data_IF_688414695692
#
_entry.id   IF_688414695692
#
_cell.length_a   1.000
_cell.length_b   1.000
_cell.length_c   1.000
_cell.angle_alpha   90.00
_cell.angle_beta   90.00
_cell.angle_gamma   90.00
#
_symmetry.space_group_name_H-M   'P 1'
#
loop_
_entity.id
_entity.type
_entity.pdbx_description
1 polymer ?
#
# COMPACT_ATOMS: atom_id res chain seq x y z
N UNK A 1 -15.79 4.81 9.37
CA UNK A 1 -15.31 5.61 10.67
C UNK A 1 -15.65 7.26 10.19
N UNK A 2 -15.94 7.66 9.30
CA UNK A 2 -16.41 9.06 8.68
C UNK A 2 -18.04 8.83 9.22
N UNK A 3 -18.89 8.09 8.79
CA UNK A 3 -20.37 8.14 9.46
C UNK A 3 -20.71 7.89 10.92
N UNK A 4 -19.56 7.37 12.01
CA UNK A 4 -19.53 7.15 13.42
C UNK A 4 -19.35 8.47 14.21
N UNK A 5 -18.96 9.74 13.20
CA UNK A 5 -18.73 10.88 14.03
C UNK A 5 -19.72 11.69 12.88
N UNK A 6 -20.42 12.04 13.82
CA UNK A 6 -21.89 13.24 13.66
C UNK A 6 -21.03 14.93 13.74
N UNK A 7 -19.75 14.93 13.20
CA UNK A 7 -19.16 16.38 13.28
C UNK A 7 -19.75 16.93 11.95
N UNK A 8 -19.94 18.08 12.03
CA UNK A 8 -20.24 18.91 11.25
C UNK A 8 -18.82 19.23 9.97
N UNK A 9 -18.25 19.01 10.08
CA UNK A 9 -16.96 19.84 9.42
C UNK A 9 -16.91 18.37 8.57
N UNK A 10 -17.01 17.27 9.05
CA UNK A 10 -16.70 16.30 7.60
C UNK A 10 -17.75 16.43 6.90
N UNK A 11 -18.66 16.57 7.40
CA UNK A 11 -20.30 16.91 6.48
C UNK A 11 -19.95 17.88 5.46
N UNK A 12 -19.89 19.04 6.29
CA UNK A 12 -19.77 20.15 4.58
C UNK A 12 -18.47 20.44 4.21
N UNK A 13 -17.61 19.23 4.49
CA UNK A 13 -16.60 18.93 3.67
C UNK A 13 -16.35 17.91 2.40
N UNK A 14 -17.11 17.34 2.79
CA UNK A 14 -17.88 16.56 1.43
C UNK A 14 -18.54 17.42 0.57
N UNK A 15 -19.96 17.86 1.07
CA UNK A 15 -20.97 18.87 0.68
C UNK A 15 -19.95 19.79 -0.32
N UNK A 16 -18.93 20.50 0.01
CA UNK A 16 -18.51 21.63 -0.65
C UNK A 16 -17.53 20.69 -1.86
N UNK A 17 -16.99 19.44 -1.54
CA UNK A 17 -16.26 18.78 -2.39
C UNK A 17 -17.17 18.08 -3.26
N UNK A 18 -18.34 17.63 -3.39
CA UNK A 18 -19.50 17.61 -4.03
C UNK A 18 -19.80 18.62 -4.60
N UNK A 19 -19.64 19.75 -4.63
CA UNK A 19 -20.33 20.71 -5.22
C UNK A 19 -18.83 21.68 -5.65
N UNK A 20 -17.87 21.09 -5.45
CA UNK A 20 -16.43 21.18 -6.60
C UNK A 20 -17.18 20.07 -7.91
N UNK A 21 -17.58 19.28 -8.00
CA UNK A 21 -17.44 17.81 -9.00
C UNK A 21 -16.86 16.69 -8.77
N UNK A 22 -16.42 16.86 -7.09
CA UNK A 22 -15.60 15.45 -7.01
C UNK A 22 -16.62 14.15 -6.82
N UNK A 23 -16.67 12.99 -7.30
CA UNK A 23 -17.44 11.92 -7.86
C UNK A 23 -17.25 11.64 -6.12
N UNK A 24 -18.00 11.21 -5.43
CA UNK A 24 -17.89 10.19 -3.75
C UNK A 24 -18.50 8.68 -4.47
N UNK A 25 -17.12 8.19 -4.00
CA UNK A 25 -17.72 6.41 -3.64
C UNK A 25 -18.04 6.04 -2.59
N UNK A 26 -18.58 5.55 -2.02
CA UNK A 26 -19.16 4.93 -0.50
C UNK A 26 -18.92 3.26 -0.51
N UNK A 27 -18.21 3.06 0.03
CA UNK A 27 -17.82 1.27 0.21
C UNK A 27 -17.91 1.36 1.40
N UNK A 28 -19.61 0.73 2.07
CA UNK A 28 -20.14 0.60 3.19
C UNK A 28 -20.82 -0.92 3.08
N UNK A 29 -21.10 -2.07 3.89
CA UNK A 29 -22.18 -3.05 3.90
C UNK A 29 -23.90 -1.83 4.13
N UNK A 30 -24.07 -1.16 4.18
CA UNK A 30 -24.98 -0.66 4.56
C UNK A 30 -25.31 0.60 3.63
N UNK A 31 -26.23 1.19 3.04
CA UNK A 31 -26.52 2.04 2.14
C UNK A 31 -26.86 4.04 3.15
N UNK A 32 -26.14 4.09 3.77
CA UNK A 32 -26.91 4.90 5.36
C UNK A 32 -25.59 6.02 5.40
N UNK A 33 -26.32 7.14 5.99
CA UNK A 33 -25.45 7.91 6.32
C UNK A 33 -24.51 8.74 5.23
N UNK A 34 -23.13 8.42 4.28
CA UNK A 34 -22.44 8.95 3.10
C UNK A 34 -22.69 7.83 2.23
N UNK A 35 -23.55 7.45 2.67
CA UNK A 35 -23.49 5.85 1.41
C UNK A 35 -25.05 6.75 0.24
N UNK A 36 -25.65 7.56 1.61
CA UNK A 36 -27.36 8.39 0.68
C UNK A 36 -26.97 9.70 -0.25
N UNK A 37 -25.74 10.17 -0.14
CA UNK A 37 -25.07 10.86 -0.67
C UNK A 37 -24.17 10.96 -1.80
N UNK A 38 -23.53 9.41 -1.74
CA UNK A 38 -22.75 9.30 -2.40
C UNK A 38 -23.33 9.31 -4.37
N UNK A 39 -22.56 9.48 -5.03
CA UNK A 39 -22.68 9.56 -6.42
C UNK A 39 -22.76 7.87 -6.87
N UNK A 40 -21.59 6.99 -5.76
CA UNK A 40 -21.88 5.18 -6.25
C UNK A 40 -21.88 4.75 -5.04
N UNK A 41 -22.69 3.52 -4.67
CA UNK A 41 -22.53 2.93 -3.29
C UNK A 41 -22.05 1.66 -4.03
N UNK A 42 -21.31 1.02 -2.94
CA UNK A 42 -20.85 -0.33 -3.54
C UNK A 42 -21.21 -1.19 -1.83
N UNK A 43 -21.89 -2.38 -2.19
CA UNK A 43 -22.35 -2.97 -0.82
C UNK A 43 -21.25 -3.86 -1.00
N UNK A 44 -20.29 -3.65 0.52
CA UNK A 44 -19.41 -4.73 0.96
C UNK A 44 -19.65 -5.42 2.12
N UNK A 45 -19.32 -6.64 1.68
CA UNK A 45 -20.09 -7.82 3.02
C UNK A 45 -19.21 -7.58 4.14
N UNK A 46 -19.37 -7.25 5.70
CA UNK A 46 -19.02 -7.24 6.85
C UNK A 46 -17.41 -8.00 7.22
N UNK A 47 -16.38 -6.91 7.54
CA UNK A 47 -15.30 -8.11 8.07
C UNK A 47 -14.42 -8.19 6.96
N UNK A 48 -14.46 -7.40 5.62
CA UNK A 48 -13.95 -8.25 4.41
C UNK A 48 -13.10 -6.91 4.20
N UNK A 49 -13.35 -5.39 4.17
CA UNK A 49 -12.65 -4.24 4.03
C UNK A 49 -10.88 -4.35 3.50
N UNK A 50 -10.21 -5.04 3.98
CA UNK A 50 -8.80 -5.44 4.09
C UNK A 50 -8.88 -6.07 2.48
N UNK A 51 -9.55 -7.35 2.80
CA UNK A 51 -9.38 -8.38 1.58
C UNK A 51 -9.93 -7.36 -0.25
N UNK A 52 -10.87 -6.54 0.09
CA UNK A 52 -11.24 -5.45 -0.83
C UNK A 52 -9.93 -4.67 -0.72
N UNK A 53 -9.42 -4.11 -0.23
CA UNK A 53 -7.98 -3.03 -0.14
C UNK A 53 -6.84 -3.62 -1.06
N UNK A 54 -6.74 -5.08 -0.64
CA UNK A 54 -5.80 -5.82 -0.99
C UNK A 54 -6.26 -6.13 -2.56
N UNK A 55 -7.11 -6.44 -2.94
CA UNK A 55 -7.27 -6.40 -4.58
C UNK A 55 -7.42 -5.13 -5.01
N UNK A 56 -7.68 -3.89 -4.49
CA UNK A 56 -7.34 -2.70 -5.18
C UNK A 56 -6.13 -2.55 -5.43
N UNK A 57 -5.03 -3.02 -4.16
CA UNK A 57 -3.43 -2.73 -3.68
C UNK A 57 -3.33 -3.70 -5.95
N UNK A 58 -3.43 -5.07 -5.64
CA UNK A 58 -3.16 -6.14 -6.48
C UNK A 58 -3.56 -5.52 -8.33
N UNK A 59 -4.78 -4.90 -8.62
CA UNK A 59 -4.72 -3.87 -9.58
C UNK A 59 -4.05 -3.08 -9.63
N UNK A 60 -3.72 -2.08 -9.39
CA UNK A 60 -2.65 -0.77 -9.21
C UNK A 60 -1.89 -1.44 -9.79
N UNK A 61 -1.06 -2.16 -8.33
CA UNK A 61 0.47 -3.26 -8.89
C UNK A 61 0.47 -3.57 -10.43
N UNK A 62 -0.74 -4.60 -11.35
CA UNK A 62 -1.10 -5.01 -12.11
C UNK A 62 -0.84 -4.20 -13.21
N UNK A 63 -1.69 -2.79 -13.22
CA UNK A 63 -1.94 -1.96 -14.21
C UNK A 63 -0.86 -1.28 -14.17
N UNK A 64 0.41 -1.73 -13.47
CA UNK A 64 1.59 -0.42 -13.07
C UNK A 64 0.98 1.32 -13.17
N UNK A 65 0.09 0.77 -11.97
CA UNK A 65 -0.29 2.24 -11.29
C UNK A 65 -0.17 3.30 -10.00
N UNK A 66 1.58 2.85 -9.83
CA UNK A 66 1.89 3.19 -8.87
C UNK A 66 3.16 4.43 -8.96
N UNK A 67 2.61 5.32 -8.01
CA UNK A 67 4.16 6.59 -7.83
C UNK A 67 4.98 6.23 -7.24
N UNK A 68 6.13 5.90 -7.83
CA UNK A 68 6.88 5.51 -7.03
C UNK A 68 8.12 6.70 -6.60
N UNK A 69 8.21 7.44 -7.12
CA UNK A 69 9.00 8.80 -6.83
C UNK A 69 7.81 9.63 -5.67
N UNK A 70 6.61 9.44 -4.93
CA UNK A 70 5.76 9.50 -3.97
C UNK A 70 6.19 8.46 -2.83
N UNK A 71 6.42 7.24 -3.14
CA UNK A 71 6.66 6.05 -2.07
C UNK A 71 8.16 6.31 -1.74
N UNK A 72 9.18 6.10 -2.35
CA UNK A 72 10.06 6.63 -1.68
C UNK A 72 10.35 8.00 -0.96
N UNK A 73 9.76 8.89 -1.56
CA UNK A 73 9.90 10.19 -0.88
C UNK A 73 9.22 10.39 0.47
N UNK A 74 8.13 9.85 0.33
CA UNK A 74 7.07 9.63 1.80
C UNK A 74 6.71 8.63 2.54
N UNK A 75 7.53 7.48 2.04
CA UNK A 75 7.19 6.20 2.49
C UNK A 75 8.19 5.13 3.04
N UNK A 76 8.38 4.28 3.10
CA UNK A 76 9.46 3.28 3.30
C UNK A 76 9.70 2.20 2.09
N UNK A 77 9.63 2.18 1.01
CA UNK A 77 8.86 1.84 0.31
C UNK A 77 10.40 0.94 -0.57
N UNK A 78 11.59 2.05 -0.64
CA UNK A 78 13.22 1.51 -0.44
C UNK A 78 13.99 0.79 0.44
N UNK A 79 13.56 1.35 1.51
CA UNK A 79 14.36 0.25 2.51
C UNK A 79 14.06 -1.21 2.22
N UNK A 80 15.69 -1.18 2.84
CA UNK A 80 15.70 -3.11 2.74
C UNK A 80 15.10 -3.52 4.22
N UNK A 81 14.83 -4.48 3.84
CA UNK A 81 13.87 -5.76 5.16
C UNK A 81 14.90 -7.09 4.96
N UNK A 82 15.97 -7.48 5.75
CA UNK A 82 16.74 -8.68 6.10
C UNK A 82 15.56 -9.72 5.61
N UNK A 83 15.95 -10.82 4.69
CA UNK A 83 15.48 -11.66 4.40
C UNK A 83 16.35 -13.28 4.71
N UNK A 84 16.16 -13.67 6.13
CA UNK A 84 17.40 -14.58 6.85
C UNK A 84 16.02 -15.69 7.36
N UNK A 85 15.32 -16.38 6.72
CA UNK A 85 14.36 -16.96 6.99
C UNK A 85 14.62 -18.22 8.34
N UNK A 86 14.20 -18.10 9.61
CA UNK A 86 14.22 -18.38 10.85
C UNK A 86 15.20 -18.20 11.91
N UNK A 87 15.98 -17.06 10.86
CA UNK A 87 17.23 -16.10 11.71
C UNK A 87 16.28 -15.05 12.90
N UNK A 88 17.12 -14.72 13.71
CA UNK A 88 16.52 -13.37 15.13
C UNK A 88 15.69 -12.38 14.34
N UNK A 89 16.67 -11.81 13.13
CA UNK A 89 16.72 -10.63 12.40
C UNK A 89 16.11 -10.66 10.97
N UNK A 90 15.24 -12.29 10.95
CA UNK A 90 14.13 -12.29 9.60
C UNK A 90 13.02 -11.06 9.85
N UNK A 91 12.75 -10.10 8.55
CA UNK A 91 11.75 -9.66 8.75
C UNK A 91 12.21 -8.03 9.21
N UNK A 92 12.92 -7.87 9.62
CA UNK A 92 13.77 -6.55 10.55
C UNK A 92 14.40 -5.58 9.46
N UNK A 93 14.37 -4.49 9.38
CA UNK A 93 14.90 -3.41 8.78
C UNK A 93 16.61 -3.65 8.83
N UNK A 94 16.87 -3.51 7.57
CA UNK A 94 18.65 -3.48 7.72
C UNK A 94 19.13 -1.97 8.33
N UNK A 95 19.93 -2.36 9.47
CA UNK A 95 20.34 -0.41 9.64
C UNK A 95 22.24 -1.09 9.72
N UNK A 96 22.49 0.47 9.58
CA UNK A 96 23.85 0.90 9.83
C UNK A 96 24.14 0.73 11.23
N UNK A 97 25.29 0.88 11.34
CA UNK A 97 26.29 0.90 13.25
C UNK A 97 25.38 2.02 13.78
N UNK A 98 24.98 3.37 13.46
CA UNK A 98 24.36 4.41 14.20
C UNK A 98 23.04 4.30 13.79
N UNK A 99 22.50 2.87 13.35
CA UNK A 99 20.92 2.67 13.40
C UNK A 99 20.01 3.17 12.30
N UNK A 100 20.25 3.88 11.35
CA UNK A 100 19.75 4.38 10.48
C UNK A 100 19.33 3.26 9.84
N UNK A 101 18.23 3.36 9.15
CA UNK A 101 17.51 2.65 7.94
C UNK A 101 18.61 2.38 6.45
N UNK A 102 18.54 1.06 6.01
CA UNK A 102 19.28 1.13 4.49
C UNK A 102 18.63 0.84 3.29
N UNK A 103 19.26 1.44 2.56
CA UNK A 103 18.33 1.12 1.18
C UNK A 103 19.59 0.42 0.50
N UNK A 104 19.13 0.60 -0.87
CA UNK A 104 19.84 0.10 -1.80
C UNK A 104 20.41 0.99 -3.03
N UNK A 105 21.84 1.77 -2.86
CA UNK A 105 21.73 2.90 -4.17
C UNK A 105 22.03 2.27 -5.29
N UNK A 106 20.99 2.12 -6.22
CA UNK A 106 21.67 1.42 -7.27
C UNK A 106 22.73 2.14 -8.38
N UNK A 107 23.21 3.15 -8.47
CA UNK A 107 23.96 3.77 -8.85
C UNK A 107 25.52 3.41 -8.28
N UNK A 108 25.50 3.89 -6.84
CA UNK A 108 26.58 2.79 -6.24
C UNK A 108 26.85 1.98 -5.79
N UNK A 109 25.65 1.00 -6.25
CA UNK A 109 25.57 -0.66 -6.25
C UNK A 109 25.89 -1.05 -4.62
N UNK A 110 25.58 -0.53 -3.86
CA UNK A 110 25.59 -0.55 -2.21
C UNK A 110 24.71 -0.21 -1.36
N UNK A 111 24.90 -0.53 -0.27
CA UNK A 111 24.01 -0.35 0.77
C UNK A 111 23.77 0.52 1.64
N UNK A 112 23.80 2.03 1.71
CA UNK A 112 23.16 3.22 1.77
C UNK A 112 22.42 3.32 2.90
N UNK A 113 22.64 4.74 3.26
CA UNK A 113 21.66 5.66 4.68
C UNK A 113 20.26 5.84 3.78
N UNK A 114 19.28 5.33 3.72
CA UNK A 114 17.57 5.63 3.24
C UNK A 114 17.41 6.60 3.18
N UNK A 115 17.87 7.51 3.75
CA UNK A 115 17.59 9.13 3.88
C UNK A 115 18.68 10.16 3.41
N UNK A 116 19.83 9.86 2.77
CA UNK A 116 20.89 10.01 2.07
C UNK A 116 20.48 11.20 0.88
N UNK A 117 21.39 11.85 0.48
CA UNK A 117 21.34 13.16 -0.27
C UNK A 117 21.78 12.83 -1.51
N UNK A 118 21.04 12.20 -2.60
CA UNK A 118 22.04 12.17 -3.99
C UNK A 118 21.88 10.54 -4.27
N UNK A 119 21.20 10.21 -3.24
CA UNK A 119 21.33 8.60 -3.53
C UNK A 119 19.88 8.29 -4.93
N UNK A 120 20.04 7.09 -5.63
CA UNK A 120 19.37 6.55 -6.28
C UNK A 120 18.87 5.24 -5.89
N UNK A 121 17.73 5.48 -4.90
CA UNK A 121 17.67 4.04 -3.95
C UNK A 121 16.62 3.15 -5.04
N UNK A 122 17.00 2.26 -4.99
CA UNK A 122 16.37 0.36 -5.83
C UNK A 122 15.14 0.26 -4.83
N UNK A 123 13.73 0.00 -5.62
CA UNK A 123 12.52 -0.02 -4.68
C UNK A 123 12.10 -1.84 -5.17
N UNK A 124 13.06 -2.17 -6.09
CA UNK A 124 12.72 -3.46 -6.45
C UNK A 124 13.99 -4.30 -6.69
N UNK A 125 14.33 -5.61 -6.28
CA UNK A 125 15.43 -6.58 -6.13
C UNK A 125 15.79 -7.25 -4.83
N UNK A 126 16.74 -8.40 -4.88
CA UNK A 126 17.50 -9.02 -4.43
C UNK A 126 18.97 -8.45 -3.91
N UNK A 127 19.46 -8.14 -3.13
CA UNK A 127 21.12 -7.52 -2.53
C UNK A 127 21.43 -8.16 -1.39
N UNK A 128 23.07 -8.15 -1.50
CA UNK A 128 23.22 -8.72 -0.16
C UNK A 128 24.13 -7.50 0.44
N UNK A 129 24.01 -7.64 1.84
CA UNK A 129 24.54 -6.45 2.53
C UNK A 129 26.08 -7.18 2.67
N UNK A 130 26.95 -5.96 3.00
CA UNK A 130 28.15 -6.15 3.44
C UNK A 130 28.89 -7.21 4.36
N UNK A 131 27.99 -7.60 4.99
CA UNK A 131 28.29 -8.50 6.05
C UNK A 131 27.45 -9.77 5.74
N UNK A 132 26.96 -9.90 4.42
CA UNK A 132 26.37 -11.47 4.05
C UNK A 132 24.82 -11.58 4.04
N UNK A 133 24.04 -10.80 4.86
CA UNK A 133 23.02 -10.94 5.20
C UNK A 133 22.30 -10.75 3.59
N UNK A 134 21.04 -11.09 3.07
CA UNK A 134 20.22 -11.02 2.24
C UNK A 134 19.27 -10.15 2.88
N UNK A 135 18.93 -8.99 1.59
CA UNK A 135 17.68 -8.04 1.98
C UNK A 135 17.09 -7.93 0.60
N UNK A 136 15.76 -7.24 1.09
CA UNK A 136 15.19 -6.55 -0.29
C UNK A 136 14.17 -5.57 0.45
N UNK A 137 13.99 -4.63 -0.63
CA UNK A 137 13.04 -3.68 -0.64
C UNK A 137 11.88 -3.93 -0.17
N UNK A 138 10.89 -2.87 0.81
CA UNK A 138 9.91 -3.15 1.26
C UNK A 138 8.76 -3.21 0.33
N UNK A 139 9.09 -2.42 -0.84
CA UNK A 139 8.14 -2.43 -2.11
C UNK A 139 8.06 -3.81 -3.24
N UNK A 140 9.64 -4.28 -2.97
CA UNK A 140 9.34 -5.87 -3.54
C UNK A 140 8.67 -6.58 -2.71
N UNK A 141 8.58 -6.52 -1.57
CA UNK A 141 7.85 -7.49 -0.79
C UNK A 141 6.40 -7.04 -0.98
N UNK A 142 5.72 -6.27 -1.21
CA UNK A 142 4.63 -6.04 -1.11
C UNK A 142 3.91 -6.22 -2.69
N UNK A 143 5.21 -6.06 -3.68
CA UNK A 143 4.86 -6.52 -5.31
C UNK A 143 4.60 -8.23 -4.70
N UNK A 144 4.74 -8.88 -4.23
CA UNK A 144 5.01 -10.15 -4.26
C UNK A 144 3.69 -11.08 -3.18
N UNK A 145 3.50 -9.91 -2.27
CA UNK A 145 2.67 -10.56 -1.63
C UNK A 145 1.61 -10.31 -2.58
N UNK A 146 1.11 -8.94 -3.32
CA UNK A 146 -0.12 -8.49 -3.46
C UNK A 146 0.07 -9.02 -4.72
N UNK A 147 0.49 -9.11 -5.83
CA UNK A 147 0.37 -9.75 -7.10
C UNK A 147 0.16 -11.27 -6.71
N UNK A 148 -0.29 -12.08 -6.12
CA UNK A 148 -0.66 -13.35 -5.95
C UNK A 148 -2.06 -13.38 -6.14
N UNK A 149 -2.42 -14.04 -6.79
CA UNK A 149 -3.46 -14.31 -7.64
C UNK A 149 -4.81 -14.28 -6.50
N UNK A 150 -4.51 -14.68 -5.13
CA UNK A 150 -5.48 -14.88 -4.43
C UNK A 150 -5.82 -13.57 -3.98
N UNK A 151 -5.41 -12.36 -4.59
CA UNK A 151 -5.93 -11.45 -4.21
C UNK A 151 -6.00 -10.70 -5.37
N UNK A 152 -6.32 -11.34 -6.37
CA UNK A 152 -7.28 -10.62 -7.65
C UNK A 152 -8.72 -10.16 -7.58
N UNK A 153 -9.15 -9.81 -8.19
CA UNK A 153 -11.02 -9.16 -8.30
C UNK A 153 -11.58 -10.64 -8.18
N UNK A 154 -11.45 -11.13 -9.65
CA UNK A 154 -11.75 -12.37 -9.05
C UNK A 154 -11.88 -13.33 -8.26
N UNK A 155 -10.91 -13.81 -7.76
CA UNK A 155 -10.63 -13.95 -6.30
C UNK A 155 -11.45 -13.87 -4.58
N UNK A 156 -11.48 -12.46 -4.93
CA UNK A 156 -11.67 -12.03 -3.59
C UNK A 156 -13.42 -11.57 -4.15
N UNK A 157 -13.86 -11.58 -5.02
CA UNK A 157 -15.10 -11.05 -5.56
C UNK A 157 -16.33 -11.50 -4.84
N UNK A 158 -16.46 -12.65 -4.32
CA UNK A 158 -17.24 -13.98 -3.70
C UNK A 158 -17.36 -13.42 -2.27
N UNK A 159 -16.32 -12.93 -1.92
CA UNK A 159 -15.58 -13.01 -0.51
C UNK A 159 -16.13 -11.80 -0.09
N UNK A 160 -15.66 -11.03 -0.89
CA UNK A 160 -16.30 -9.45 -0.69
C UNK A 160 -18.11 -8.91 -0.76
N UNK A 161 -18.48 -10.49 -1.55
CA UNK A 161 -19.30 -9.68 -2.18
C UNK A 161 -19.82 -8.35 -3.11
N UNK A 162 -18.76 -8.05 -3.99
CA UNK A 162 -18.68 -7.30 -4.35
C UNK A 162 -18.13 -7.76 -6.29
N UNK A 163 -18.81 -7.62 -7.01
CA UNK A 163 -18.19 -8.00 -8.28
C UNK A 163 -17.21 -7.65 -8.79
N UNK A 164 -16.55 -8.74 -9.60
CA UNK A 164 -14.77 -8.82 -9.66
C UNK A 164 -15.03 -7.27 -10.70
N UNK A 165 -15.72 -6.77 -11.09
CA UNK A 165 -14.85 -5.96 -12.60
C UNK A 165 -15.61 -4.74 -12.06
N UNK A 166 -16.14 -4.67 -10.24
CA UNK A 166 -16.37 -3.14 -9.77
C UNK A 166 -15.02 -2.56 -8.93
N UNK A 167 -14.34 -3.50 -8.44
CA UNK A 167 -13.22 -3.84 -7.91
C UNK A 167 -11.70 -3.45 -8.91
#
# INVERSE_FOLDING_TARGET
>A
VAEDHDSNPIKLGLGKLKARGAKIVAVNPVRSGYGAIADEWIGIRPGTDGLFAFALAHELLRMDRIDLDYLVRYANAHWLVIDNPGGADDGLFARDADGHALCWDAEANAAVDANGIGISPAVVGDYTLPDGRRARPVFQLIVDRYLDPQYSPDAVSERCGIPAGTI
#
